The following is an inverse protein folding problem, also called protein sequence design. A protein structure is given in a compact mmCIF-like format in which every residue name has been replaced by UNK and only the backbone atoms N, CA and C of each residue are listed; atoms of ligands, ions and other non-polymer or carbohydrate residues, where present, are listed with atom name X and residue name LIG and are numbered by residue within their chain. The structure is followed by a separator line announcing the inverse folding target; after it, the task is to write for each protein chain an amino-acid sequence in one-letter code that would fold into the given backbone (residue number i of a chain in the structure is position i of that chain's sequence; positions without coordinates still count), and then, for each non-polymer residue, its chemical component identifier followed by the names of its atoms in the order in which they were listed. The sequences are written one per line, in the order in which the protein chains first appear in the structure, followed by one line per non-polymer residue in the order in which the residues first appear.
data_IF_465496586380
#
_entry.id   IF_465496586380
#
_cell.length_a   1.000
_cell.length_b   1.000
_cell.length_c   1.000
_cell.angle_alpha   90.00
_cell.angle_beta   90.00
_cell.angle_gamma   90.00
#
_symmetry.space_group_name_H-M   'P 1'
#
loop_
_entity.id
_entity.type
_entity.pdbx_description
1 polymer ?
#
# COMPACT_ATOMS: atom_id res chain seq x y z
N UNK A 1 -7.84 1.83 -5.79
CA UNK A 1 -6.53 2.53 -4.96
C UNK A 1 -5.30 3.12 -5.37
N UNK A 2 -5.14 4.23 -4.34
CA UNK A 2 -4.31 5.57 -4.95
C UNK A 2 -3.27 4.89 -4.10
N UNK A 3 -1.80 5.11 -5.02
CA UNK A 3 -0.41 6.18 -3.96
C UNK A 3 -0.15 7.11 -4.95
N UNK A 4 0.11 7.96 -3.88
CA UNK A 4 0.78 9.59 -3.81
C UNK A 4 1.80 9.47 -3.32
N UNK A 5 3.00 10.41 -4.14
CA UNK A 5 4.21 10.55 -3.05
C UNK A 5 4.35 12.44 -3.09
N UNK A 6 4.21 12.68 -1.79
CA UNK A 6 4.18 13.87 -1.15
C UNK A 6 5.24 14.76 -0.56
N UNK A 7 6.21 14.88 -0.97
CA UNK A 7 7.41 15.59 -0.57
C UNK A 7 8.17 13.80 0.19
N UNK A 8 7.88 14.51 1.70
CA UNK A 8 8.12 13.86 2.47
C UNK A 8 6.94 12.27 3.13
N UNK A 9 6.53 12.17 2.13
CA UNK A 9 5.60 11.14 2.90
C UNK A 9 5.37 10.66 1.62
N UNK A 10 4.69 8.91 2.47
CA UNK A 10 4.19 8.15 1.09
C UNK A 10 2.67 8.34 1.64
N UNK A 11 1.22 8.43 0.58
CA UNK A 11 -0.34 8.89 1.35
C UNK A 11 -0.96 7.80 0.18
N UNK A 12 -1.53 6.75 1.02
CA UNK A 12 -2.18 5.75 0.66
C UNK A 12 -3.62 5.53 0.61
N UNK A 13 -4.27 5.94 -0.63
CA UNK A 13 -5.49 6.26 0.05
C UNK A 13 -6.37 4.75 -1.11
N UNK A 14 -7.37 4.56 -0.42
CA UNK A 14 -7.99 3.67 -0.74
C UNK A 14 -10.05 3.60 -0.19
N UNK A 15 -10.32 2.41 -1.16
CA UNK A 15 -11.81 2.27 -0.66
C UNK A 15 -12.31 1.39 -0.53
N UNK A 16 -12.88 1.07 0.40
CA UNK A 16 -14.01 -0.23 1.28
C UNK A 16 -14.74 -0.43 -0.62
N UNK A 17 -15.02 -1.92 -0.45
CA UNK A 17 -15.14 -2.69 -1.64
C UNK A 17 -16.58 -2.65 -1.66
N UNK A 18 -17.54 -2.39 -0.94
CA UNK A 18 -19.16 -1.50 -0.31
C UNK A 18 -19.31 -0.88 -1.23
N UNK A 19 -20.20 -0.85 -2.41
CA UNK A 19 -20.91 0.19 -3.28
C UNK A 19 -22.05 0.83 -2.78
N UNK A 20 -22.43 0.48 -1.51
CA UNK A 20 -23.33 1.30 -1.12
C UNK A 20 -22.58 2.21 0.35
N UNK A 21 -21.78 1.78 0.98
CA UNK A 21 -21.02 2.65 1.84
C UNK A 21 -19.62 3.12 1.71
N UNK A 22 -19.06 3.52 0.37
CA UNK A 22 -18.03 3.25 -0.22
C UNK A 22 -16.88 4.59 1.24
N UNK A 23 -16.50 4.42 2.22
CA UNK A 23 -15.66 5.05 3.33
C UNK A 23 -14.33 4.94 2.84
N UNK A 24 -14.02 6.52 2.23
CA UNK A 24 -12.49 6.75 1.93
C UNK A 24 -11.75 7.18 3.20
N UNK A 25 -10.73 5.68 2.57
CA UNK A 25 -10.28 5.98 3.63
C UNK A 25 -8.51 6.29 3.18
N UNK A 26 -7.43 7.29 3.88
CA UNK A 26 -6.05 7.53 3.58
C UNK A 26 -5.53 7.33 4.94
N UNK A 27 -4.16 6.73 4.72
CA UNK A 27 -3.32 7.10 5.86
C UNK A 27 -1.90 7.31 5.30
N UNK A 28 -0.88 7.78 5.89
CA UNK A 28 -0.09 8.61 5.72
C UNK A 28 1.35 8.04 6.14
N UNK A 29 2.16 7.48 5.57
CA UNK A 29 3.62 6.82 5.98
C UNK A 29 4.62 7.86 5.76
N UNK A 30 5.45 8.29 6.82
CA UNK A 30 6.50 9.24 7.23
C UNK A 30 7.75 8.43 6.19
N UNK A 31 8.34 8.45 4.90
CA UNK A 31 9.03 8.18 4.21
C UNK A 31 10.65 7.76 4.74
N UNK A 32 11.01 8.57 5.86
CA UNK A 32 12.13 7.79 6.92
C UNK A 32 11.68 6.74 7.68
N UNK A 33 10.58 6.25 7.87
CA UNK A 33 9.84 5.28 8.59
C UNK A 33 9.26 4.18 7.54
N UNK A 34 9.10 4.15 6.08
CA UNK A 34 9.12 3.43 5.08
C UNK A 34 10.00 2.51 5.16
N UNK A 35 9.74 0.83 5.63
CA UNK A 35 11.32 -0.24 5.27
C UNK A 35 10.64 -0.79 4.22
N UNK A 36 9.54 -1.81 4.24
CA UNK A 36 9.52 -2.39 3.44
C UNK A 36 7.66 -2.66 3.15
N UNK A 37 7.57 -3.57 2.00
CA UNK A 37 6.34 -4.08 1.62
C UNK A 37 6.23 -5.60 1.56
N UNK A 38 4.87 -6.07 1.47
CA UNK A 38 4.70 -7.40 1.01
C UNK A 38 3.73 -7.30 0.61
N UNK A 39 3.89 -7.99 -0.70
CA UNK A 39 2.48 -8.80 -1.97
C UNK A 39 1.90 -9.89 -1.13
N UNK A 40 0.89 -9.95 -1.21
CA UNK A 40 0.20 -11.44 -0.89
C UNK A 40 -0.83 -11.77 -2.33
N UNK A 41 -0.80 -13.20 -2.71
CA UNK A 41 -2.03 -13.65 -3.22
C UNK A 41 -2.34 -14.59 -2.92
N UNK A 42 -3.71 -14.46 -3.33
CA UNK A 42 -4.75 -15.77 -2.85
C UNK A 42 -5.71 -16.12 -3.40
N UNK A 43 -6.18 -16.99 -3.70
CA UNK A 43 -7.08 -17.91 -4.76
C UNK A 43 -6.59 -17.71 -5.96
N UNK A 44 -5.84 -18.59 -6.25
CA UNK A 44 -5.36 -18.61 -7.60
C UNK A 44 -4.94 -17.42 -7.90
N UNK A 45 -4.79 -15.74 -7.51
CA UNK A 45 -4.52 -14.96 -8.18
C UNK A 45 -5.56 -13.92 -8.70
N UNK A 46 -6.47 -14.33 -7.84
CA UNK A 46 -7.73 -13.33 -7.70
C UNK A 46 -8.06 -12.81 -6.39
N UNK A 47 -7.19 -12.77 -5.56
CA UNK A 47 -7.19 -11.52 -4.23
C UNK A 47 -5.95 -11.63 -4.36
N UNK A 48 -4.92 -10.14 -4.63
CA UNK A 48 -4.15 -9.63 -4.18
C UNK A 48 -3.64 -8.42 -3.02
N UNK A 49 -3.19 -8.90 -1.95
CA UNK A 49 -3.40 -7.98 -1.15
C UNK A 49 -1.78 -7.32 -0.93
N UNK A 50 -1.32 -5.74 -0.59
CA UNK A 50 -0.51 -5.80 -0.36
C UNK A 50 -0.54 -5.23 1.36
N UNK A 51 0.87 -5.41 1.63
CA UNK A 51 0.99 -4.75 3.46
C UNK A 51 2.22 -4.07 3.59
N UNK A 52 1.75 -2.67 4.48
CA UNK A 52 3.11 -1.92 4.58
C UNK A 52 4.09 -2.36 5.97
N UNK A 53 5.66 -2.03 5.71
CA UNK A 53 6.22 -2.52 6.82
C UNK A 53 6.85 -0.82 6.96
N UNK A 54 6.68 -0.54 8.43
CA UNK A 54 7.14 0.78 8.93
C UNK A 54 8.01 0.68 9.99
N UNK A 55 9.95 0.94 10.33
CA UNK A 55 10.63 1.08 11.02
C UNK A 55 10.32 2.65 11.79
N UNK A 56 9.81 2.12 12.76
CA UNK A 56 9.82 3.92 14.02
C UNK A 56 10.79 3.84 14.83
N UNK A 57 11.10 4.63 15.47
CA UNK A 57 11.79 4.84 16.48
C UNK A 57 11.48 3.85 18.17
N UNK A 58 10.14 3.30 18.30
CA UNK A 58 9.38 2.52 18.98
C UNK A 58 9.64 0.88 18.10
N UNK A 59 9.98 0.77 17.37
CA UNK A 59 10.25 -0.49 16.46
C UNK A 59 9.60 -0.99 15.46
N UNK A 60 9.51 -1.88 14.95
CA UNK A 60 9.05 -2.32 13.30
C UNK A 60 7.61 -2.80 13.76
N UNK A 61 6.35 -1.59 12.57
CA UNK A 61 5.16 -2.06 12.85
C UNK A 61 4.71 -2.49 11.36
N UNK A 62 3.56 -2.90 11.32
CA UNK A 62 2.74 -3.16 10.00
C UNK A 62 1.28 -2.64 9.84
N UNK A 63 0.99 -2.06 8.95
CA UNK A 63 0.00 -1.76 8.59
C UNK A 63 -0.89 -3.02 8.41
N UNK A 64 -2.36 -2.51 7.95
CA UNK A 64 -3.28 -3.52 7.60
C UNK A 64 -3.10 -3.66 6.22
N UNK A 65 -3.37 -5.29 5.76
CA UNK A 65 -3.33 -5.43 4.61
C UNK A 65 -4.39 -4.75 3.66
N UNK A 66 -3.96 -4.11 2.56
CA UNK A 66 -4.86 -3.14 1.47
C UNK A 66 -4.85 -4.15 0.10
N UNK A 67 -6.29 -4.25 -0.45
CA UNK A 67 -6.85 -4.87 -1.17
C UNK A 67 -5.89 -4.23 -2.31
N UNK A 68 -4.97 -4.98 -3.52
CA UNK A 68 -4.79 -4.14 -4.57
C UNK A 68 -5.29 -5.04 -5.60
N UNK A 69 -6.27 -5.83 -5.63
CA UNK A 69 -6.79 -7.02 -6.96
C UNK A 69 -7.31 -6.35 -7.90
N UNK A 70 -7.92 -4.90 -7.51
CA UNK A 70 -8.29 -4.27 -8.61
C UNK A 70 -7.41 -3.05 -9.26
N UNK A 71 -6.27 -3.00 -9.35
CA UNK A 71 -5.06 -2.84 -10.22
C UNK A 71 -5.09 -3.27 -11.31
N UNK A 72 -4.90 -2.67 -12.41
CA UNK A 72 -4.63 -3.14 -13.56
C UNK A 72 -2.87 -3.67 -13.95
N UNK A 73 -2.04 -4.32 -14.69
CA UNK A 73 -1.24 -4.80 -14.74
C UNK A 73 -0.11 -4.02 -14.69
N UNK A 74 -0.02 -2.53 -15.53
CA UNK A 74 0.77 -1.49 -15.27
C UNK A 74 0.34 -1.10 -14.38
N UNK A 75 -0.52 -0.85 -13.64
CA UNK A 75 -0.67 0.23 -12.07
C UNK A 75 0.11 -1.00 -11.47
N UNK A 76 0.09 -2.15 -11.32
CA UNK A 76 0.75 -2.83 -10.38
C UNK A 76 2.11 -2.80 -10.51
N UNK A 77 2.69 -3.06 -11.57
CA UNK A 77 4.06 -2.79 -12.02
C UNK A 77 4.62 -1.54 -11.14
N UNK A 78 4.11 -0.43 -11.92
CA UNK A 78 3.80 1.55 -11.50
C UNK A 78 4.06 1.51 -10.11
N UNK A 79 3.22 0.36 -9.15
CA UNK A 79 3.16 0.62 -7.65
C UNK A 79 4.42 -0.27 -7.38
N UNK A 80 4.94 -1.46 -7.55
CA UNK A 80 6.06 -1.85 -7.16
C UNK A 80 7.47 -1.31 -7.70
N UNK A 81 7.40 -0.78 -8.64
CA UNK A 81 8.30 -0.06 -9.17
C UNK A 81 9.06 1.16 -7.93
N UNK A 82 7.62 2.06 -7.86
CA UNK A 82 7.86 2.97 -7.22
C UNK A 82 8.29 2.48 -5.64
N UNK A 83 7.68 1.48 -5.36
CA UNK A 83 7.69 1.38 -3.65
C UNK A 83 9.47 0.58 -3.37
N UNK A 84 9.79 0.35 -4.66
CA UNK A 84 10.92 -0.71 -4.45
C UNK A 84 11.84 0.77 -4.64
N UNK A 85 11.84 1.92 -5.22
CA UNK A 85 12.66 2.77 -5.14
C UNK A 85 12.53 3.86 -3.49
N UNK A 86 11.60 3.70 -3.06
CA UNK A 86 11.43 4.03 -1.63
C UNK A 86 12.26 2.65 -0.34
N UNK A 87 12.14 1.63 -0.90
CA UNK A 87 12.68 0.66 -0.03
C UNK A 87 13.73 0.65 0.85
N UNK A 88 14.28 0.55 1.75
CA UNK A 88 15.72 0.62 2.49
C UNK A 88 15.86 -0.18 2.59
#
# INVERSE_FOLDING_TARGET
FFIEYLGNKIVVRYYTAYPIFRKYKAFEIPRSYFYDYKIKSQLFGFRKTIQFIVNTPKGKFTYPSLSISLLSEKQMNDLIKMLDELKK
#
